data_IF_331837835249
#
_entry.id   IF_331837835249
#
_cell.length_a   1.000
_cell.length_b   1.000
_cell.length_c   1.000
_cell.angle_alpha   90.00
_cell.angle_beta   90.00
_cell.angle_gamma   90.00
#
_symmetry.space_group_name_H-M   'P 1'
#
loop_
_entity.id
_entity.type
_entity.pdbx_description
1 polymer ?
#
# COMPACT_ATOMS: atom_id res chain seq x y z
N UNK A 1 10.14 -21.57 19.91
CA UNK A 1 9.18 -20.58 20.28
C UNK A 1 9.91 -19.03 19.42
N UNK A 2 9.22 -19.18 18.31
CA UNK A 2 9.62 -17.44 17.54
C UNK A 2 8.72 -17.07 18.64
N UNK A 3 9.02 -15.63 19.23
CA UNK A 3 8.40 -14.84 19.63
C UNK A 3 7.69 -13.93 18.68
N UNK A 4 6.35 -13.96 18.16
CA UNK A 4 6.09 -13.05 17.37
C UNK A 4 6.25 -11.87 17.71
N UNK A 5 7.34 -10.98 17.15
CA UNK A 5 7.56 -9.09 17.07
C UNK A 5 6.51 -8.76 16.32
N UNK A 6 5.88 -7.80 16.81
CA UNK A 6 5.10 -6.48 16.16
C UNK A 6 5.97 -6.20 14.66
N UNK A 7 5.03 -6.63 13.74
CA UNK A 7 6.49 -6.21 12.77
C UNK A 7 6.52 -4.95 12.38
N UNK A 8 7.34 -4.51 11.82
CA UNK A 8 8.13 -2.84 11.53
C UNK A 8 7.90 -2.36 10.53
N UNK A 9 7.87 -1.02 10.21
CA UNK A 9 8.32 -0.11 8.71
C UNK A 9 9.57 -0.83 8.68
N UNK A 10 9.70 -1.04 7.04
CA UNK A 10 11.35 -1.34 6.75
C UNK A 10 11.53 0.00 6.17
N UNK A 11 12.96 0.59 6.55
CA UNK A 11 13.47 1.58 6.33
C UNK A 11 14.75 1.20 5.11
N UNK A 12 14.83 -0.44 4.71
CA UNK A 12 16.17 -0.61 4.14
C UNK A 12 15.39 -1.01 2.71
N UNK A 13 14.10 -1.47 2.42
CA UNK A 13 13.63 -2.19 1.43
C UNK A 13 13.81 -1.24 0.24
N UNK A 14 13.09 0.35 0.15
CA UNK A 14 13.09 1.52 -0.59
C UNK A 14 14.32 2.18 -1.01
N UNK A 15 14.87 2.67 -1.82
CA UNK A 15 15.70 3.84 -1.78
C UNK A 15 15.24 4.88 -2.59
N UNK A 16 15.42 6.34 -2.66
CA UNK A 16 15.29 7.51 -3.12
C UNK A 16 16.34 7.72 -3.69
N UNK A 17 17.01 7.83 -4.67
CA UNK A 17 18.39 8.30 -5.19
C UNK A 17 17.89 9.72 -6.49
N UNK A 18 18.44 10.54 -5.62
CA UNK A 18 18.69 12.04 -6.03
C UNK A 18 19.66 12.32 -6.91
N UNK A 19 19.23 12.25 -8.56
CA UNK A 19 20.67 12.67 -9.49
C UNK A 19 20.58 14.59 -9.20
N UNK A 20 22.11 14.96 -9.07
CA UNK A 20 22.14 16.00 -8.86
C UNK A 20 22.09 16.34 -7.63
N UNK A 21 23.15 16.44 -6.81
CA UNK A 21 23.39 17.27 -5.72
C UNK A 21 23.34 18.66 -5.73
N UNK A 22 22.96 19.10 -6.84
CA UNK A 22 22.58 20.92 -6.75
C UNK A 22 21.21 21.12 -7.44
N UNK A 23 20.11 19.66 -7.48
CA UNK A 23 19.33 19.78 -7.69
C UNK A 23 17.96 21.14 -6.79
N UNK A 24 17.33 22.12 -7.07
CA UNK A 24 16.80 22.73 -6.35
C UNK A 24 15.88 21.99 -5.37
N UNK A 25 16.06 21.93 -4.12
CA UNK A 25 15.26 21.48 -3.40
C UNK A 25 13.77 22.13 -2.92
N UNK A 26 12.99 22.23 -3.76
CA UNK A 26 11.66 22.28 -2.98
C UNK A 26 10.98 21.77 -2.28
N UNK A 27 9.78 22.65 -1.57
CA UNK A 27 9.13 22.42 0.04
C UNK A 27 8.68 20.50 -0.23
N UNK A 28 7.91 20.58 -1.34
CA UNK A 28 7.56 19.21 -1.53
C UNK A 28 8.26 18.17 -1.63
N UNK A 29 9.85 18.02 -2.17
CA UNK A 29 10.65 17.64 -2.72
C UNK A 29 11.77 17.14 -1.34
N UNK A 30 12.05 18.30 -0.19
CA UNK A 30 12.30 18.39 1.01
C UNK A 30 11.15 17.33 1.77
N UNK A 31 10.01 17.63 1.53
CA UNK A 31 9.29 16.87 2.28
C UNK A 31 8.73 15.16 1.92
N UNK A 32 9.25 14.95 0.64
CA UNK A 32 9.54 13.50 0.43
C UNK A 32 10.71 13.14 0.98
N UNK A 33 12.06 13.97 0.84
CA UNK A 33 13.32 13.18 1.70
C UNK A 33 13.42 12.96 3.21
N UNK A 34 12.13 13.65 3.93
CA UNK A 34 11.91 13.90 5.22
C UNK A 34 11.86 12.70 5.46
N UNK A 35 10.58 12.06 4.70
CA UNK A 35 9.49 11.24 5.23
C UNK A 35 9.30 9.64 4.37
N UNK A 36 10.26 9.84 3.57
CA UNK A 36 10.49 8.68 2.55
C UNK A 36 10.67 7.00 3.20
N UNK A 37 9.67 6.20 3.10
CA UNK A 37 9.88 4.97 3.35
C UNK A 37 10.93 4.30 2.75
N UNK A 38 12.17 4.58 3.23
CA UNK A 38 13.68 3.89 2.84
C UNK A 38 14.76 4.55 3.04
N UNK A 39 16.01 4.29 2.30
CA UNK A 39 17.02 5.29 2.56
C UNK A 39 16.98 6.23 1.21
N UNK A 40 17.67 7.35 1.18
CA UNK A 40 18.06 8.32 0.73
C UNK A 40 19.49 8.31 0.23
N UNK A 41 19.61 8.48 -1.35
CA UNK A 41 21.33 8.46 -1.44
C UNK A 41 20.90 9.45 -2.91
N UNK A 42 22.31 9.90 -3.05
CA UNK A 42 22.58 11.51 -3.73
C UNK A 42 23.46 10.89 -5.32
N UNK A 43 24.12 9.37 -5.18
CA UNK A 43 24.90 8.72 -6.49
C UNK A 43 23.96 7.38 -6.77
N UNK A 44 23.88 6.69 -7.65
CA UNK A 44 23.86 5.26 -8.19
C UNK A 44 25.17 4.71 -7.32
N UNK A 45 24.85 3.55 -6.80
CA UNK A 45 25.82 2.63 -5.84
C UNK A 45 25.32 0.98 -5.71
N UNK A 46 26.00 0.50 -6.28
CA UNK A 46 25.58 -1.28 -6.97
C UNK A 46 25.19 -1.96 -5.94
N UNK A 47 25.12 -1.85 -4.25
CA UNK A 47 24.64 -2.45 -3.27
C UNK A 47 22.75 -2.06 -3.32
N UNK A 48 21.63 -1.86 -4.77
CA UNK A 48 20.85 -1.79 -5.04
C UNK A 48 20.10 -3.62 -4.82
N UNK A 49 20.80 -4.31 -4.67
CA UNK A 49 19.60 -5.98 -5.42
C UNK A 49 18.67 -6.08 -4.27
N UNK A 50 17.64 -6.28 -4.58
CA UNK A 50 16.37 -6.64 -3.79
C UNK A 50 15.73 -5.71 -3.67
N UNK A 51 16.25 -4.42 -3.78
CA UNK A 51 15.49 -3.04 -3.23
C UNK A 51 14.61 -2.33 -4.12
N UNK A 52 13.29 -2.10 -3.92
CA UNK A 52 12.51 -1.02 -5.11
C UNK A 52 13.19 0.35 -5.26
N UNK A 53 13.76 0.58 -6.37
CA UNK A 53 14.23 1.95 -6.36
C UNK A 53 13.49 2.92 -7.00
N UNK A 54 13.30 4.29 -6.09
CA UNK A 54 12.65 5.43 -6.88
C UNK A 54 13.68 5.99 -7.26
N UNK A 55 13.78 6.94 -8.09
CA UNK A 55 14.87 8.34 -8.66
C UNK A 55 13.95 9.54 -9.04
N UNK A 56 15.03 10.45 -9.00
CA UNK A 56 14.47 11.54 -9.22
C UNK A 56 15.78 12.58 -9.48
N UNK A 57 15.52 13.97 -10.52
CA UNK A 57 16.59 14.94 -10.76
C UNK A 57 16.56 14.51 -12.47
N UNK A 58 18.05 14.80 -12.70
CA UNK A 58 18.31 14.39 -14.25
C UNK A 58 18.70 13.30 -14.64
N UNK A 59 17.87 12.56 -15.19
CA UNK A 59 17.64 11.07 -15.71
C UNK A 59 18.56 11.10 -16.32
N UNK A 60 19.51 12.30 -17.10
CA UNK A 60 20.72 11.91 -18.29
C UNK A 60 21.61 11.93 -17.62
N UNK A 61 21.81 11.72 -16.06
CA UNK A 61 23.03 11.40 -15.72
C UNK A 61 23.28 9.68 -15.18
N UNK A 62 22.05 8.90 -15.73
CA UNK A 62 22.16 7.96 -15.58
C UNK A 62 22.57 6.89 -16.36
N UNK A 63 23.46 6.39 -15.83
CA UNK A 63 23.76 5.14 -16.76
C UNK A 63 23.20 3.58 -16.88
N UNK A 64 22.97 3.09 -18.40
CA UNK A 64 22.58 1.72 -18.12
C UNK A 64 22.64 0.93 -16.83
N UNK A 65 21.82 0.25 -16.34
CA UNK A 65 21.53 -0.37 -15.57
C UNK A 65 20.23 -1.79 -15.12
N UNK A 66 21.04 -2.48 -14.44
CA UNK A 66 20.19 -3.95 -14.68
C UNK A 66 19.24 -3.84 -13.98
N UNK A 67 18.83 -2.57 -12.96
CA UNK A 67 17.92 -2.80 -11.62
C UNK A 67 16.58 -2.02 -12.84
N UNK A 68 15.68 -2.59 -11.78
CA UNK A 68 14.09 -2.12 -12.72
C UNK A 68 14.25 -0.31 -11.63
N UNK A 69 14.18 0.51 -12.47
CA UNK A 69 13.77 1.62 -11.58
C UNK A 69 12.42 2.64 -11.70
N UNK A 70 11.99 3.28 -10.34
CA UNK A 70 10.62 3.78 -10.74
C UNK A 70 11.24 5.53 -10.67
N UNK A 71 10.68 5.91 -11.78
CA UNK A 71 11.34 7.26 -12.19
C UNK A 71 10.19 8.55 -11.62
N UNK A 72 10.32 9.13 -10.87
CA UNK A 72 8.94 10.24 -9.82
C UNK A 72 8.99 11.32 -11.00
N UNK A 73 7.97 11.06 -11.68
CA UNK A 73 7.88 12.03 -12.90
C UNK A 73 7.89 14.14 -12.30
N UNK A 74 7.31 14.49 -11.25
CA UNK A 74 7.41 15.49 -10.65
C UNK A 74 8.67 16.04 -10.48
N UNK A 75 9.61 15.10 -10.08
CA UNK A 75 10.75 15.45 -9.65
C UNK A 75 11.78 15.68 -10.53
N UNK A 76 11.59 14.98 -11.97
CA UNK A 76 13.02 14.06 -13.32
C UNK A 76 12.64 14.97 -14.26
N UNK A 77 13.79 15.33 -14.45
CA UNK A 77 13.49 16.01 -16.15
C UNK A 77 15.05 15.01 -17.00
N UNK A 78 14.53 15.32 -18.66
CA UNK A 78 14.90 14.19 -19.68
C UNK A 78 14.73 12.99 -19.21
N UNK A 79 13.47 12.73 -18.67
CA UNK A 79 13.45 11.45 -18.56
C UNK A 79 12.29 10.62 -19.89
N UNK A 80 12.12 11.45 -20.74
CA UNK A 80 11.46 11.00 -22.15
C UNK A 80 12.26 10.13 -23.02
N UNK A 81 13.34 10.68 -23.05
CA UNK A 81 14.57 9.78 -23.77
C UNK A 81 14.92 8.43 -23.20
N UNK A 82 14.83 8.23 -21.68
CA UNK A 82 14.97 7.08 -21.42
C UNK A 82 14.38 5.80 -21.35
N UNK A 83 14.57 5.16 -22.71
CA UNK A 83 13.49 4.41 -22.53
C UNK A 83 14.35 2.98 -22.74
N UNK A 84 13.92 2.66 -21.20
CA UNK A 84 14.86 1.65 -20.66
C UNK A 84 13.52 0.49 -20.53
N UNK A 85 13.59 -0.64 -20.84
CA UNK A 85 12.65 -2.11 -20.52
C UNK A 85 12.51 -2.36 -19.39
N UNK A 86 13.37 -1.74 -18.54
CA UNK A 86 13.39 -1.71 -16.74
C UNK A 86 13.04 -0.64 -16.49
N UNK A 87 12.57 0.21 -16.23
CA UNK A 87 12.06 1.59 -16.27
C UNK A 87 10.60 1.86 -16.08
N UNK A 88 9.78 2.23 -15.58
CA UNK A 88 8.53 2.75 -14.95
C UNK A 88 8.23 4.08 -14.76
N UNK A 89 7.78 5.14 -15.35
CA UNK A 89 7.66 6.28 -14.90
C UNK A 89 6.45 6.24 -13.90
N UNK A 90 6.37 6.87 -12.57
CA UNK A 90 5.50 7.10 -11.46
C UNK A 90 5.09 8.25 -11.30
N UNK A 91 3.69 8.59 -10.27
CA UNK A 91 3.65 9.75 -9.80
C UNK A 91 4.24 9.67 -8.65
N UNK A 92 4.12 11.00 -7.72
CA UNK A 92 4.63 10.98 -6.50
C UNK A 92 3.49 10.45 -5.30
N UNK A 93 2.66 10.59 -5.99
CA UNK A 93 1.28 9.19 -4.88
C UNK A 93 1.50 7.89 -5.00
N UNK A 94 2.71 7.23 -5.98
CA UNK A 94 2.81 6.04 -5.85
C UNK A 94 4.06 5.85 -4.99
N UNK A 95 4.47 6.99 -4.18
CA UNK A 95 5.60 7.06 -3.69
C UNK A 95 5.80 6.76 -1.96
N UNK A 96 5.91 5.58 -1.54
CA UNK A 96 5.73 5.51 0.13
C UNK A 96 6.59 6.67 0.58
N UNK A 97 5.37 7.21 1.61
CA UNK A 97 5.99 8.37 2.87
C UNK A 97 5.82 7.44 4.25
N UNK A 98 6.71 7.61 5.46
CA UNK A 98 6.45 7.46 6.72
C UNK A 98 5.26 8.83 7.26
N UNK A 99 4.20 8.12 7.90
CA UNK A 99 3.57 9.24 8.54
C UNK A 99 3.43 8.62 9.63
N UNK A 100 4.60 9.85 10.97
CA UNK A 100 4.22 9.75 12.65
C UNK A 100 4.72 8.64 13.14
N UNK A 101 6.01 7.70 12.37
CA UNK A 101 6.66 6.67 12.35
C UNK A 101 5.67 5.50 12.68
N UNK A 102 4.37 5.42 12.33
CA UNK A 102 2.90 4.48 12.80
C UNK A 102 2.28 3.92 11.38
N UNK A 103 2.73 5.06 10.57
CA UNK A 103 2.17 3.75 9.20
C UNK A 103 3.18 4.33 8.08
N UNK A 104 2.62 3.56 6.90
CA UNK A 104 2.94 3.81 5.41
C UNK A 104 1.72 4.76 4.80
N UNK A 105 1.83 5.73 4.23
CA UNK A 105 1.12 6.44 3.31
C UNK A 105 1.55 6.51 1.81
N UNK A 106 0.63 5.87 1.06
CA UNK A 106 0.87 6.41 -0.38
C UNK A 106 -0.23 7.21 -0.74
N UNK A 107 -0.12 8.25 -1.27
CA UNK A 107 -0.99 9.86 -1.59
C UNK A 107 -2.13 8.86 -2.65
N UNK A 108 -1.80 8.33 -3.36
CA UNK A 108 -2.40 8.08 -4.74
C UNK A 108 -1.98 6.53 -5.05
N UNK A 109 -1.99 5.82 -4.07
CA UNK A 109 -1.96 3.75 -4.24
C UNK A 109 -2.94 3.72 -5.53
N UNK A 110 -4.53 4.27 -5.33
CA UNK A 110 -5.69 3.40 -6.08
C UNK A 110 -6.00 5.18 -6.98
N UNK A 111 -5.07 4.71 -8.46
CA UNK A 111 -5.72 5.17 -9.75
C UNK A 111 -6.38 4.81 -10.26
N UNK A 112 -7.51 5.52 -11.39
CA UNK A 112 -8.05 5.24 -12.29
C UNK A 112 -9.48 4.64 -12.15
N UNK A 113 -9.69 4.21 -11.11
CA UNK A 113 -11.09 3.19 -10.52
C UNK A 113 -11.78 3.83 -9.73
N UNK A 114 -13.42 3.80 -10.11
CA UNK A 114 -14.56 4.40 -9.21
C UNK A 114 -14.54 3.29 -7.64
N UNK A 115 -13.68 3.34 -7.55
CA UNK A 115 -13.65 1.77 -6.37
C UNK A 115 -15.08 2.47 -5.30
N UNK A 116 -15.00 3.68 -4.73
CA UNK A 116 -15.96 3.91 -3.72
C UNK A 116 -17.53 3.37 -4.58
N UNK A 117 -17.76 3.77 -5.75
CA UNK A 117 -18.90 3.56 -6.24
C UNK A 117 -18.85 2.07 -6.60
N UNK A 118 -17.75 1.05 -6.88
CA UNK A 118 -18.09 -0.22 -7.13
C UNK A 118 -17.90 -0.70 -5.60
N UNK A 119 -17.33 -0.35 -4.55
CA UNK A 119 -17.58 -1.44 -3.45
C UNK A 119 -19.16 -0.50 -2.33
N UNK A 120 -19.72 0.38 -2.96
CA UNK A 120 -20.72 0.54 -2.52
C UNK A 120 -21.76 -0.13 -3.34
N UNK A 121 -21.81 -0.57 -4.46
CA UNK A 121 -22.58 -1.49 -5.43
C UNK A 121 -22.95 -2.89 -5.60
N UNK A 122 -21.37 -3.13 -4.67
CA UNK A 122 -20.90 -4.78 -4.50
C UNK A 122 -20.99 -5.19 -3.36
N UNK A 123 -21.23 -4.03 -2.24
CA UNK A 123 -21.95 -4.26 -0.77
C UNK A 123 -23.07 -3.82 0.26
N UNK A 124 -23.87 -4.53 0.68
CA UNK A 124 -24.74 -4.00 1.66
C UNK A 124 -24.35 -3.35 3.17
N UNK A 125 -24.09 -2.02 3.02
CA UNK A 125 -23.62 -1.83 4.26
C UNK A 125 -24.07 -1.77 5.10
N UNK A 126 -24.16 -1.73 6.59
CA UNK A 126 -24.65 -2.06 7.96
C UNK A 126 -24.46 -0.72 9.07
N UNK A 127 -25.32 -0.73 9.56
CA UNK A 127 -25.56 0.30 10.67
C UNK A 127 -24.49 -0.15 11.74
N UNK A 128 -23.23 0.57 12.50
CA UNK A 128 -22.79 0.83 13.18
C UNK A 128 -22.89 1.21 14.42
N UNK A 129 -22.90 0.49 15.64
CA UNK A 129 -23.10 1.27 17.11
C UNK A 129 -21.31 1.35 18.10
N UNK A 130 -21.24 2.27 18.16
CA UNK A 130 -20.13 2.60 19.47
C UNK A 130 -20.01 2.04 20.88
N UNK A 131 -19.57 0.41 20.88
CA UNK A 131 -18.97 0.02 21.67
C UNK A 131 -21.05 -0.18 22.34
N UNK A 132 -20.82 0.50 23.69
CA UNK A 132 -22.10 -0.35 24.60
C UNK A 132 -23.63 0.25 24.00
N UNK A 133 -23.42 1.77 23.73
CA UNK A 133 -24.00 2.98 23.24
C UNK A 133 -25.64 1.99 22.17
N UNK A 134 -26.60 2.71 23.10
CA UNK A 134 -27.78 2.30 21.84
C UNK A 134 -27.89 3.17 20.74
N UNK A 135 -27.76 4.41 20.41
CA UNK A 135 -27.43 4.62 19.35
C UNK A 135 -26.64 4.05 18.48
N UNK A 136 -27.38 4.39 16.97
CA UNK A 136 -26.60 3.91 15.54
C UNK A 136 -25.88 5.32 15.27
N UNK A 137 -24.27 4.87 14.83
CA UNK A 137 -23.60 5.92 13.89
C UNK A 137 -24.64 6.34 12.62
N UNK A 138 -24.18 7.16 12.58
CA UNK A 138 -24.41 8.44 11.13
C UNK A 138 -24.06 7.59 10.02
N UNK A 139 -22.84 7.33 10.16
CA UNK A 139 -22.45 6.33 9.04
C UNK A 139 -22.47 4.98 8.94
N UNK A 140 -22.31 4.22 7.94
CA UNK A 140 -22.19 2.86 7.57
C UNK A 140 -21.10 2.11 7.49
N UNK A 141 -21.21 0.90 7.74
CA UNK A 141 -19.93 0.14 7.45
C UNK A 141 -20.02 -1.67 7.30
N UNK A 142 -19.20 -1.85 7.13
CA UNK A 142 -19.21 -3.36 6.66
C UNK A 142 -17.89 -4.34 6.84
N UNK A 143 -17.52 -5.17 7.65
CA UNK A 143 -16.45 -5.81 7.39
C UNK A 143 -15.75 -7.02 6.39
N UNK A 144 -14.82 -7.08 6.00
CA UNK A 144 -14.48 -7.66 4.70
C UNK A 144 -13.04 -8.47 4.92
N UNK A 145 -13.78 -9.99 4.44
CA UNK A 145 -12.42 -11.17 5.19
C UNK A 145 -12.42 -11.95 3.82
N UNK A 146 -12.11 -12.69 3.15
CA UNK A 146 -11.84 -13.70 2.29
C UNK A 146 -12.62 -15.04 3.03
N UNK A 147 -13.62 -15.73 2.55
CA UNK A 147 -14.52 -16.40 3.35
C UNK A 147 -14.63 -17.72 2.64
N UNK A 148 -13.63 -19.01 2.87
CA UNK A 148 -14.18 -19.91 2.01
C UNK A 148 -14.79 -21.20 2.72
N UNK A 149 -15.47 -21.61 1.42
CA UNK A 149 -16.27 -22.97 1.76
C UNK A 149 -15.94 -24.44 1.18
N UNK A 150 -16.12 -25.54 1.97
CA UNK A 150 -16.11 -26.54 1.87
C UNK A 150 -16.76 -27.00 2.17
N UNK A 151 -17.08 -28.78 1.81
CA UNK A 151 -17.98 -29.73 2.19
C UNK A 151 -17.63 -30.57 3.15
N UNK A 152 -17.93 -30.46 3.89
CA UNK A 152 -17.46 -32.18 5.40
C UNK A 152 -17.71 -32.67 4.58
N UNK A 153 -16.84 -34.14 5.56
CA UNK A 153 -17.39 -35.43 4.72
C UNK A 153 -18.72 -36.24 4.43
N UNK A 154 -19.56 -35.32 5.10
CA UNK A 154 -21.11 -35.83 5.31
C UNK A 154 -21.87 -35.11 4.59
N UNK A 155 -21.51 -34.50 3.81
CA UNK A 155 -21.60 -33.73 2.21
C UNK A 155 -22.14 -32.42 2.26
N UNK A 156 -22.33 -32.00 4.30
CA UNK A 156 -22.33 -30.60 4.31
C UNK A 156 -21.65 -29.30 4.45
N UNK A 157 -21.88 -28.15 3.85
CA UNK A 157 -21.38 -26.80 3.59
C UNK A 157 -20.83 -26.71 5.04
N UNK A 158 -19.69 -25.78 4.72
CA UNK A 158 -18.53 -25.66 5.94
C UNK A 158 -18.31 -24.32 5.08
N UNK A 159 -18.19 -23.02 5.95
CA UNK A 159 -17.81 -22.23 6.11
C UNK A 159 -16.64 -21.24 6.83
N UNK A 160 -15.46 -21.12 6.65
CA UNK A 160 -14.21 -20.21 7.48
C UNK A 160 -14.43 -19.04 7.21
N UNK A 161 -14.54 -18.13 8.30
CA UNK A 161 -14.32 -16.87 8.50
C UNK A 161 -13.18 -16.25 9.16
N UNK A 162 -12.20 -15.36 8.57
CA UNK A 162 -11.32 -15.05 9.55
C UNK A 162 -11.79 -13.87 10.31
N UNK A 163 -11.94 -13.60 11.53
CA UNK A 163 -12.89 -12.86 11.96
C UNK A 163 -10.98 -12.12 13.14
N UNK A 164 -11.89 -10.58 13.12
CA UNK A 164 -11.08 -10.01 13.75
C UNK A 164 -12.04 -8.68 14.90
N UNK A 165 -11.47 -8.79 16.00
CA UNK A 165 -12.22 -8.08 16.89
C UNK A 165 -12.26 -6.91 16.46
N UNK A 166 -12.84 -5.88 16.54
CA UNK A 166 -12.97 -4.72 16.42
C UNK A 166 -14.08 -4.15 17.50
N UNK A 167 -13.45 -2.84 17.49
CA UNK A 167 -13.97 -1.69 18.57
C UNK A 167 -15.52 -1.43 18.37
N UNK A 168 -15.77 -1.23 16.95
CA UNK A 168 -17.80 -0.96 16.58
C UNK A 168 -17.72 -2.20 16.30
N UNK A 169 -19.43 -2.03 16.59
CA UNK A 169 -20.10 -3.06 16.44
C UNK A 169 -20.70 -2.80 15.12
N UNK A 170 -20.63 -3.75 14.08
CA UNK A 170 -21.60 -4.11 12.78
C UNK A 170 -22.75 -4.89 13.05
N UNK A 171 -24.11 -4.45 12.69
CA UNK A 171 -25.27 -5.03 12.57
C UNK A 171 -25.67 -6.71 12.16
N UNK A 172 -24.30 -6.52 11.07
CA UNK A 172 -24.39 -7.60 10.00
C UNK A 172 -23.33 -8.73 10.27
N UNK A 173 -23.34 -9.57 9.69
CA UNK A 173 -21.98 -10.47 9.30
C UNK A 173 -20.61 -9.86 8.16
N UNK A 174 -19.68 -10.17 8.75
CA UNK A 174 -18.51 -10.15 7.88
C UNK A 174 -18.73 -10.89 6.36
N UNK A 175 -18.72 -10.09 5.46
CA UNK A 175 -19.07 -10.21 4.53
C UNK A 175 -17.75 -11.13 3.45
N UNK A 176 -17.85 -11.41 2.39
CA UNK A 176 -16.57 -12.61 1.62
C UNK A 176 -16.14 -10.97 0.88
N UNK A 177 -14.78 -10.89 0.47
CA UNK A 177 -13.98 -10.21 -0.63
C UNK A 177 -14.87 -10.42 -1.70
N UNK A 178 -15.36 -9.19 -2.66
CA UNK A 178 -15.16 -9.40 -3.91
C UNK A 178 -14.51 -8.63 -5.01
N UNK A 179 -14.56 -8.30 -6.41
CA UNK A 179 -13.76 -8.30 -7.41
C UNK A 179 -12.92 -7.43 -6.85
N UNK A 180 -13.59 -5.93 -6.43
CA UNK A 180 -13.05 -4.77 -6.40
C UNK A 180 -11.86 -4.76 -4.55
N UNK A 181 -12.41 -5.59 -3.88
CA UNK A 181 -11.71 -6.07 -2.37
C UNK A 181 -10.54 -6.56 -2.75
N UNK A 182 -10.59 -7.72 -3.78
CA UNK A 182 -9.65 -8.82 -4.02
C UNK A 182 -8.48 -7.51 -4.51
N UNK A 183 -8.42 -6.74 -5.48
CA UNK A 183 -7.38 -5.58 -6.19
C UNK A 183 -7.07 -4.96 -5.27
N UNK A 184 -8.10 -4.45 -4.21
CA UNK A 184 -7.59 -3.77 -3.08
C UNK A 184 -6.29 -3.91 -2.54
N UNK A 185 -6.44 -5.20 -1.98
CA UNK A 185 -6.02 -6.14 -0.96
C UNK A 185 -4.37 -7.02 -1.63
N UNK A 186 -4.98 -7.22 -2.58
CA UNK A 186 -3.46 -7.60 -3.60
C UNK A 186 -2.70 -6.58 -3.63
N UNK A 187 -3.27 -5.61 -3.84
CA UNK A 187 -2.41 -4.13 -4.25
C UNK A 187 -1.21 -3.67 -2.79
N UNK A 188 -2.02 -4.03 -1.92
CA UNK A 188 -1.55 -3.52 -0.58
C UNK A 188 -0.56 -4.66 -0.23
N UNK A 189 -1.00 -6.04 -0.18
CA UNK A 189 0.07 -6.93 -0.13
C UNK A 189 1.31 -7.06 -0.81
N UNK A 190 1.17 -6.61 -2.27
CA UNK A 190 2.55 -5.85 -2.89
C UNK A 190 3.19 -4.70 -2.12
N UNK A 191 2.38 -3.45 -1.96
CA UNK A 191 2.83 -2.65 -0.94
C UNK A 191 3.47 -3.05 0.33
N UNK A 192 2.82 -4.11 0.61
CA UNK A 192 3.36 -4.37 2.11
C UNK A 192 4.71 -5.19 2.20
N UNK A 193 5.03 -6.08 0.75
CA UNK A 193 6.47 -6.53 1.21
C UNK A 193 7.40 -6.16 0.39
N UNK A 194 7.32 -4.26 0.28
CA UNK A 194 8.44 -3.55 -0.23
C UNK A 194 8.56 -2.79 1.02
N UNK A 195 7.30 -2.36 2.51
CA UNK A 195 7.61 -1.39 3.13
C UNK A 195 7.61 -2.13 5.28
N UNK A 196 7.59 -3.52 4.91
CA UNK A 196 7.62 -4.00 6.04
C UNK A 196 8.55 -5.06 6.09
N UNK A 197 9.29 -5.11 7.46
CA UNK A 197 10.26 -6.13 7.70
C UNK A 197 9.81 -7.33 7.32
N UNK A 198 8.84 -8.08 7.83
CA UNK A 198 8.32 -9.37 7.75
C UNK A 198 7.64 -9.48 6.80
N UNK A 199 7.43 -10.52 6.50
CA UNK A 199 5.71 -10.71 5.17
C UNK A 199 4.84 -10.95 5.99
N UNK A 200 3.91 -10.41 5.87
CA UNK A 200 2.21 -10.29 6.01
C UNK A 200 1.24 -9.94 5.07
N UNK A 201 0.15 -11.12 5.34
CA UNK A 201 -0.98 -11.10 4.56
C UNK A 201 -1.70 -9.97 4.92
N UNK A 202 -2.12 -8.81 4.61
CA UNK A 202 -3.56 -8.38 4.71
C UNK A 202 -4.27 -9.04 4.34
N UNK A 203 -5.62 -8.99 5.16
CA UNK A 203 -6.44 -10.37 5.10
C UNK A 203 -7.74 -9.89 5.55
N UNK A 204 -8.29 -8.62 5.85
CA UNK A 204 -9.43 -8.09 6.20
C UNK A 204 -9.11 -6.71 5.76
N UNK A 205 -10.67 -6.31 5.54
CA UNK A 205 -10.93 -4.73 5.14
C UNK A 205 -12.38 -4.46 6.33
N UNK A 206 -11.76 -3.17 6.84
CA UNK A 206 -12.90 -1.99 7.20
C UNK A 206 -13.79 -0.75 6.31
N UNK A 207 -14.59 -1.28 5.72
CA UNK A 207 -15.14 -0.18 4.56
C UNK A 207 -16.41 0.89 5.56
N UNK A 208 -16.40 1.53 5.28
CA UNK A 208 -16.88 2.97 6.14
C UNK A 208 -17.82 3.82 4.89
N UNK A 209 -18.65 4.14 4.82
CA UNK A 209 -19.57 5.47 3.88
C UNK A 209 -20.45 6.36 4.75
#
# INVERSE_FOLDING_TARGET
MNTLHENKISKDKNVLIILNKSLEINSELQYLIDNFCGSILYDFSDNLKNKKIYICGDISLLNETPHFINIIKEFSVNHEKFNSENSKIVGLGEVPIIVSNAGVYYRKLFFGGNNFDKIKSEHDFQELTESNKESKALRKGIYLSKVTKETTENGNEAFHYNLLRCSSNLTGPTDNFRETDIQIINLLNECVQDTFEYLADLNHALVQI
#
